data_IF_767423230327
#
_entry.id   IF_767423230327
#
_cell.length_a   1.000
_cell.length_b   1.000
_cell.length_c   1.000
_cell.angle_alpha   90.00
_cell.angle_beta   90.00
_cell.angle_gamma   90.00
#
_symmetry.space_group_name_H-M   'P 1'
#
loop_
_entity.id
_entity.type
_entity.pdbx_description
1 polymer ?
#
# COMPACT_ATOMS: atom_id res chain seq x y z
N UNK A 1 4.07 21.33 -4.39
CA UNK A 1 4.65 19.85 -4.58
C UNK A 1 5.86 20.39 -5.39
N UNK A 2 7.17 19.75 -5.36
CA UNK A 2 8.31 19.90 -6.04
C UNK A 2 7.99 18.62 -7.07
N UNK A 3 8.09 18.77 -8.49
CA UNK A 3 8.08 17.97 -9.60
C UNK A 3 8.32 16.39 -9.21
N UNK A 4 9.71 16.24 -8.60
CA UNK A 4 10.36 15.33 -7.82
C UNK A 4 10.47 14.54 -6.71
N UNK A 5 9.47 14.90 -5.40
CA UNK A 5 8.30 14.07 -4.79
C UNK A 5 7.67 12.85 -5.01
N UNK A 6 6.88 13.59 -6.09
CA UNK A 6 5.81 12.89 -6.84
C UNK A 6 6.07 11.90 -7.43
N UNK A 7 7.24 12.21 -8.45
CA UNK A 7 7.95 11.21 -9.24
C UNK A 7 8.52 10.29 -8.47
N UNK A 8 9.11 10.39 -6.91
CA UNK A 8 10.07 9.90 -5.95
C UNK A 8 8.60 8.19 -6.09
N UNK A 9 7.59 9.40 -4.83
CA UNK A 9 6.33 7.92 -4.98
C UNK A 9 6.05 7.34 -6.10
N UNK A 10 5.77 7.50 -7.29
CA UNK A 10 5.48 7.01 -8.36
C UNK A 10 6.05 5.96 -8.86
N UNK A 11 7.61 6.77 -9.18
CA UNK A 11 8.66 5.77 -9.16
C UNK A 11 8.85 4.68 -8.23
N UNK A 12 8.76 4.60 -7.03
CA UNK A 12 8.82 3.85 -6.08
C UNK A 12 7.90 2.71 -6.26
N UNK A 13 6.35 3.14 -6.60
CA UNK A 13 5.09 2.39 -6.83
C UNK A 13 5.69 1.19 -7.81
N UNK A 14 5.88 2.13 -9.30
CA UNK A 14 6.72 1.22 -10.14
C UNK A 14 7.50 -0.01 -10.27
N UNK A 15 8.49 0.48 -9.31
CA UNK A 15 9.37 -0.41 -9.04
C UNK A 15 8.82 -1.54 -8.13
N UNK A 16 7.99 -1.45 -7.48
CA UNK A 16 7.30 -2.26 -6.68
C UNK A 16 6.54 -3.04 -7.49
N UNK A 17 5.88 -2.54 -8.46
CA UNK A 17 4.83 -3.37 -9.48
C UNK A 17 5.45 -4.09 -10.60
N UNK A 18 6.95 -3.95 -11.00
CA UNK A 18 7.50 -5.04 -11.89
C UNK A 18 8.54 -5.98 -11.03
N UNK A 19 8.38 -6.32 -9.65
CA UNK A 19 8.80 -7.44 -8.78
C UNK A 19 7.68 -8.18 -7.98
N UNK A 20 8.15 -9.30 -7.24
CA UNK A 20 7.12 -9.98 -6.24
C UNK A 20 7.52 -9.20 -5.23
N UNK A 21 6.07 -8.19 -4.64
CA UNK A 21 6.25 -7.42 -3.43
C UNK A 21 6.50 -8.51 -1.99
N UNK A 22 7.31 -7.77 -1.67
CA UNK A 22 7.80 -8.06 -0.15
C UNK A 22 7.17 -7.44 0.78
N UNK A 23 6.80 -7.68 2.20
CA UNK A 23 6.79 -6.67 3.30
C UNK A 23 7.22 -5.60 3.08
N UNK A 24 8.93 -5.86 3.32
CA UNK A 24 9.58 -4.44 3.63
C UNK A 24 9.18 -3.71 2.50
N UNK A 25 9.25 -3.79 1.47
CA UNK A 25 9.51 -2.78 0.33
C UNK A 25 7.66 -2.12 0.39
N UNK A 26 6.39 -3.06 0.76
CA UNK A 26 5.28 -2.28 0.96
C UNK A 26 5.35 -1.68 2.05
N UNK A 27 6.24 -1.78 3.04
CA UNK A 27 6.16 -1.22 4.15
C UNK A 27 7.11 0.62 4.13
N UNK A 28 7.81 0.34 3.29
CA UNK A 28 8.60 1.29 2.73
C UNK A 28 7.73 2.32 2.09
N UNK A 29 6.87 1.86 0.75
CA UNK A 29 5.95 2.53 0.53
C UNK A 29 4.83 3.35 0.97
N UNK A 30 4.27 2.42 1.74
CA UNK A 30 3.66 3.41 2.95
C UNK A 30 4.04 4.32 4.18
N UNK A 31 5.61 4.33 4.22
CA UNK A 31 6.02 5.09 5.10
C UNK A 31 5.95 6.25 4.33
N UNK A 32 6.50 6.13 2.79
CA UNK A 32 6.46 7.52 2.20
C UNK A 32 5.53 7.92 1.88
N UNK A 33 4.43 7.19 1.72
CA UNK A 33 2.61 7.96 1.43
C UNK A 33 2.22 8.80 2.69
N UNK A 34 2.65 8.05 3.62
CA UNK A 34 2.36 8.57 4.91
C UNK A 34 3.54 9.82 5.73
N UNK A 35 4.67 10.11 5.41
CA UNK A 35 5.28 11.25 5.27
C UNK A 35 4.73 12.21 4.39
N UNK A 36 4.44 11.65 2.89
CA UNK A 36 3.93 13.11 2.26
C UNK A 36 2.44 13.97 2.74
N UNK A 37 1.71 12.53 3.11
CA UNK A 37 0.27 13.90 4.08
C UNK A 37 0.73 14.40 4.68
N UNK A 38 1.91 14.16 5.60
CA UNK A 38 2.21 15.32 6.77
C UNK A 38 3.46 16.21 6.04
N UNK A 39 4.04 16.51 5.25
CA UNK A 39 4.59 16.92 4.19
C UNK A 39 3.38 17.98 3.61
N UNK A 40 2.00 17.54 3.17
CA UNK A 40 1.23 18.75 2.34
C UNK A 40 0.61 19.27 3.73
N UNK A 41 0.57 18.94 4.67
CA UNK A 41 -0.17 19.54 5.45
C UNK A 41 0.82 20.74 6.15
N UNK A 42 2.49 20.39 6.46
CA UNK A 42 3.17 21.33 6.52
C UNK A 42 3.65 22.64 5.14
N UNK A 43 3.19 22.56 4.38
CA UNK A 43 2.58 23.31 3.08
C UNK A 43 1.77 24.52 3.14
N UNK A 44 0.92 23.80 3.76
CA UNK A 44 -0.57 24.63 3.97
C UNK A 44 -0.54 25.10 4.94
N UNK A 45 0.49 24.79 6.28
CA UNK A 45 0.70 25.28 7.92
C UNK A 45 -0.49 26.23 8.50
N UNK A 46 -1.72 25.62 8.14
CA UNK A 46 -2.96 26.05 8.79
C UNK A 46 -3.73 24.80 9.54
N UNK A 47 -4.27 25.12 10.19
CA UNK A 47 -4.54 23.91 11.46
C UNK A 47 -4.18 23.22 12.48
N UNK A 48 -4.94 21.95 12.49
CA UNK A 48 -4.41 21.10 13.50
C UNK A 48 -4.14 19.56 12.77
N UNK A 49 -3.04 18.73 12.60
CA UNK A 49 -2.30 18.33 12.22
C UNK A 49 -3.26 17.08 12.16
N UNK A 50 -4.46 16.42 13.42
CA UNK A 50 -4.94 15.46 13.94
C UNK A 50 -6.23 15.48 12.56
N UNK A 51 -6.74 16.92 13.03
CA UNK A 51 -7.91 17.06 12.19
C UNK A 51 -7.66 16.83 10.60
N UNK A 52 -6.75 17.64 10.44
CA UNK A 52 -6.09 17.52 8.73
C UNK A 52 -5.89 15.90 8.36
N UNK A 53 -5.47 15.17 9.14
CA UNK A 53 -5.05 13.64 8.68
C UNK A 53 -6.55 12.89 8.93
N UNK A 54 -7.50 13.28 9.76
CA UNK A 54 -9.05 13.03 10.11
C UNK A 54 -9.62 13.23 8.60
N UNK A 55 -9.48 14.16 7.65
CA UNK A 55 -9.85 15.02 6.76
C UNK A 55 -9.39 13.57 5.66
N UNK A 56 -7.90 13.70 5.59
CA UNK A 56 -7.49 12.90 4.36
C UNK A 56 -8.13 11.41 4.57
N UNK A 57 -8.26 10.66 5.43
CA UNK A 57 -8.42 9.29 6.45
C UNK A 57 -10.09 9.53 5.74
N UNK A 58 -10.89 10.49 5.73
CA UNK A 58 -12.40 10.19 5.36
C UNK A 58 -12.81 10.58 3.81
N UNK A 59 -11.39 10.96 3.19
CA UNK A 59 -11.15 10.79 1.88
C UNK A 59 -10.93 10.04 1.03
N UNK A 60 -10.42 8.78 1.46
CA UNK A 60 -9.77 8.14 0.75
C UNK A 60 -9.43 6.69 1.98
N UNK A 61 -10.17 5.67 1.62
CA UNK A 61 -10.03 4.27 2.62
C UNK A 61 -9.05 3.74 2.44
N UNK A 62 -8.31 4.41 1.39
CA UNK A 62 -6.89 3.45 0.84
C UNK A 62 -5.59 4.42 1.67
N UNK A 63 -5.72 5.91 2.06
CA UNK A 63 -5.14 6.67 2.73
C UNK A 63 -4.85 6.49 3.98
N UNK A 64 -6.51 6.19 4.60
CA UNK A 64 -6.64 6.00 5.99
C UNK A 64 -5.81 4.44 6.82
N UNK A 65 -6.14 3.17 5.66
CA UNK A 65 -5.43 2.48 5.62
C UNK A 65 -3.87 2.18 5.94
N UNK A 66 -3.27 3.17 5.09
CA UNK A 66 -1.85 3.68 4.93
C UNK A 66 -1.43 3.98 6.08
N UNK A 67 -2.17 5.17 6.64
CA UNK A 67 -1.77 5.93 8.26
C UNK A 67 -1.68 4.89 9.29
N UNK A 68 -3.07 3.90 9.13
CA UNK A 68 -3.54 3.02 10.29
C UNK A 68 -1.60 2.09 10.01
N UNK A 69 -1.67 1.66 9.18
CA UNK A 69 -0.52 0.96 8.62
C UNK A 69 1.11 1.47 9.11
N UNK A 70 1.48 2.79 9.12
CA UNK A 70 2.25 3.24 9.09
C UNK A 70 2.63 3.93 10.82
N UNK A 71 1.14 3.74 11.14
CA UNK A 71 1.61 4.18 12.70
C UNK A 71 1.79 3.24 14.02
N UNK A 72 2.52 1.53 13.20
CA UNK A 72 3.00 0.73 13.58
C UNK A 72 2.96 0.74 14.82
N UNK A 73 1.26 0.47 15.33
CA UNK A 73 0.86 0.70 16.24
C UNK A 73 0.70 -1.05 16.97
N UNK A 74 1.09 -1.18 18.26
CA UNK A 74 0.87 -2.62 18.71
C UNK A 74 -0.59 -3.39 18.51
N UNK A 75 -0.65 -4.17 17.75
CA UNK A 75 -2.31 -4.81 17.21
C UNK A 75 -3.19 -3.89 16.51
N UNK A 76 -2.32 -2.56 15.69
CA UNK A 76 -2.90 -2.22 15.14
C UNK A 76 -2.99 -2.79 13.78
N UNK A 77 -2.99 -2.05 12.22
CA UNK A 77 -2.70 -2.28 11.48
C UNK A 77 -1.35 -3.23 10.87
N UNK A 78 -1.26 -4.07 10.17
CA UNK A 78 0.33 -5.18 9.92
C UNK A 78 0.21 -5.90 8.58
N UNK A 79 1.35 -5.95 8.11
CA UNK A 79 1.49 -6.76 7.03
C UNK A 79 1.91 -7.55 7.10
N UNK A 80 1.11 -8.66 6.37
CA UNK A 80 1.36 -10.39 6.60
C UNK A 80 1.25 -11.12 5.52
N UNK A 81 2.02 -12.16 4.89
CA UNK A 81 2.63 -12.89 3.96
C UNK A 81 1.29 -14.11 4.51
N UNK A 82 0.33 -14.15 3.38
CA UNK A 82 -0.62 -15.51 2.79
C UNK A 82 -0.42 -16.25 1.96
N UNK A 83 -0.52 -17.21 1.68
CA UNK A 83 -1.08 -18.04 0.55
C UNK A 83 -2.23 -18.20 0.44
N UNK A 84 -2.41 -17.23 -0.58
CA UNK A 84 -3.59 -17.16 -1.70
C UNK A 84 -3.86 -18.12 -2.64
N UNK A 85 -5.09 -18.82 -2.73
CA UNK A 85 -5.07 -19.69 -4.30
C UNK A 85 -5.27 -19.05 -5.16
N UNK A 86 -4.84 -19.65 -6.22
CA UNK A 86 -5.19 -18.90 -7.51
C UNK A 86 -5.54 -19.91 -8.29
N UNK A 87 -6.88 -19.08 -8.79
CA UNK A 87 -7.92 -19.75 -9.11
C UNK A 87 -6.67 -20.34 -10.65
N UNK A 88 -7.32 -21.74 -11.23
CA UNK A 88 -6.93 -21.82 -12.76
C UNK A 88 -7.61 -20.69 -14.17
N UNK A 89 -8.38 -20.39 -13.63
CA UNK A 89 -8.64 -18.83 -14.43
C UNK A 89 -7.86 -17.86 -14.08
N UNK A 90 -7.16 -17.64 -13.52
CA UNK A 90 -6.76 -16.53 -13.46
C UNK A 90 -4.68 -16.44 -13.69
N UNK A 91 -4.62 -18.24 -13.87
CA UNK A 91 -3.09 -18.28 -14.14
C UNK A 91 -2.29 -17.42 -14.96
N UNK A 92 -2.90 -16.96 -16.09
CA UNK A 92 -2.55 -16.42 -17.17
C UNK A 92 -2.20 -14.68 -16.80
N UNK A 93 -2.44 -14.46 -16.09
CA UNK A 93 -1.96 -13.18 -15.42
C UNK A 93 -0.86 -12.97 -14.38
N UNK A 94 -0.79 -14.10 -14.26
CA UNK A 94 0.26 -14.30 -12.64
C UNK A 94 2.09 -14.48 -13.59
N UNK A 95 2.64 -13.73 -13.07
CA UNK A 95 4.06 -14.02 -13.61
C UNK A 95 4.74 -15.65 -13.58
N UNK A 96 5.71 -15.95 -14.44
CA UNK A 96 6.29 -17.33 -14.69
C UNK A 96 6.61 -17.32 -13.34
N UNK A 97 7.62 -16.81 -12.22
CA UNK A 97 8.00 -16.99 -10.86
C UNK A 97 6.76 -17.41 -9.95
N UNK A 98 5.57 -16.91 -10.02
CA UNK A 98 4.43 -17.03 -9.30
C UNK A 98 4.15 -18.65 -9.72
N UNK A 99 3.48 -18.30 -11.18
CA UNK A 99 3.35 -19.68 -12.00
C UNK A 99 4.16 -20.56 -11.04
N UNK A 100 5.67 -21.10 -10.98
CA UNK A 100 6.55 -21.72 -10.43
C UNK A 100 6.17 -22.17 -9.26
N UNK A 101 6.44 -20.60 -8.58
CA UNK A 101 5.88 -21.41 -7.06
C UNK A 101 4.30 -21.34 -6.79
N UNK A 102 3.43 -21.74 -7.31
CA UNK A 102 1.94 -22.06 -7.52
C UNK A 102 2.17 -24.05 -7.69
N UNK A 103 2.80 -24.12 -8.30
CA UNK A 103 3.09 -25.61 -8.69
C UNK A 103 3.33 -26.01 -7.33
N UNK A 104 4.51 -25.97 -6.91
CA UNK A 104 4.92 -26.36 -6.01
C UNK A 104 4.20 -26.43 -3.81
N UNK A 105 3.29 -25.01 -4.52
CA UNK A 105 2.73 -24.97 -3.11
C UNK A 105 0.88 -25.25 -2.74
N UNK A 106 0.44 -26.50 -4.54
CA UNK A 106 -0.73 -26.91 -4.39
C UNK A 106 -1.82 -25.47 -4.71
N UNK A 107 -1.36 -24.68 -5.58
CA UNK A 107 -1.84 -23.61 -6.45
C UNK A 107 -1.92 -22.29 -5.53
N UNK A 108 -1.22 -21.97 -4.62
CA UNK A 108 -1.15 -20.79 -3.99
C UNK A 108 0.14 -20.40 -4.14
N UNK A 109 -0.16 -18.67 -4.32
CA UNK A 109 0.90 -18.36 -4.03
C UNK A 109 1.50 -16.91 -3.05
N UNK A 110 1.91 -16.44 -2.42
CA UNK A 110 2.49 -15.82 -1.23
C UNK A 110 1.79 -14.20 -2.10
N UNK A 111 1.05 -13.63 -0.99
CA UNK A 111 0.57 -12.45 -1.34
C UNK A 111 0.51 -11.60 0.16
N UNK A 112 1.07 -10.15 -0.03
CA UNK A 112 1.50 -9.22 0.78
C UNK A 112 -0.42 -8.60 1.22
N UNK A 113 -0.28 -8.75 2.30
CA UNK A 113 -1.85 -8.60 2.82
C UNK A 113 -1.88 -7.27 3.87
N UNK A 114 -2.84 -6.41 4.30
CA UNK A 114 -2.63 -6.12 4.92
C UNK A 114 -3.72 -6.27 6.00
N UNK A 115 -3.52 -6.60 7.06
CA UNK A 115 -4.60 -7.23 8.18
C UNK A 115 -4.70 -6.07 9.58
N UNK A 116 -6.14 -5.99 9.58
CA UNK A 116 -7.00 -5.09 9.98
C UNK A 116 -7.96 -5.38 11.28
N UNK A 117 -7.84 -5.94 12.52
CA UNK A 117 -8.91 -6.56 12.72
C UNK A 117 -8.90 -7.89 12.28
N UNK A 118 -9.98 -8.11 11.81
CA UNK A 118 -10.67 -9.31 11.19
C UNK A 118 -10.50 -9.35 9.62
N UNK A 119 -9.84 -7.59 9.10
CA UNK A 119 -10.31 -7.83 7.58
C UNK A 119 -9.23 -8.00 7.05
N UNK A 120 -8.97 -8.20 5.78
CA UNK A 120 -7.53 -8.28 5.15
C UNK A 120 -7.70 -7.36 3.36
N UNK A 121 -6.47 -7.27 3.37
CA UNK A 121 -6.91 -5.88 2.19
C UNK A 121 -5.40 -6.69 1.26
N UNK A 122 -5.91 -6.83 0.15
CA UNK A 122 -4.31 -6.68 -0.80
C UNK A 122 -3.48 -5.60 -0.76
N UNK A 123 -2.28 -6.10 -0.46
CA UNK A 123 -1.72 -4.47 -0.17
C UNK A 123 -1.30 -3.74 -1.55
N UNK A 124 -0.72 -4.14 -2.32
CA UNK A 124 -0.50 -3.37 -3.98
C UNK A 124 -1.63 -2.90 -4.33
N UNK A 125 -3.27 -2.93 -4.09
CA UNK A 125 -4.43 -2.30 -4.61
C UNK A 125 -4.28 -1.24 -3.28
N UNK A 126 -3.99 -1.60 -2.43
CA UNK A 126 -4.52 -0.51 -1.35
C UNK A 126 -2.96 0.46 -1.55
N UNK A 127 -2.15 0.15 -1.97
CA UNK A 127 -0.90 1.46 -1.72
C UNK A 127 -1.23 1.58 -3.91
N UNK A 128 -1.56 1.25 -4.35
CA UNK A 128 -1.89 2.11 -5.86
C UNK A 128 -3.06 2.84 -5.18
N UNK A 129 -4.05 2.57 -4.64
CA UNK A 129 -5.15 3.48 -4.05
C UNK A 129 -4.96 4.78 -3.73
N UNK A 130 -4.04 4.62 -2.91
CA UNK A 130 -3.39 5.74 -2.10
C UNK A 130 -2.52 6.66 -3.05
N UNK A 131 -1.47 5.94 -3.64
CA UNK A 131 -0.68 6.83 -4.23
C UNK A 131 -1.74 7.62 -5.73
N UNK A 132 -2.85 7.47 -5.79
CA UNK A 132 -3.69 7.62 -6.92
C UNK A 132 -4.07 9.10 -5.77
N UNK A 133 -5.00 8.86 -4.94
CA UNK A 133 -5.78 9.56 -4.30
C UNK A 133 -4.53 10.80 -3.52
N UNK A 134 -3.42 10.68 -3.84
CA UNK A 134 -2.77 11.67 -3.47
C UNK A 134 -2.25 12.46 -4.38
N UNK A 135 -2.61 11.86 -6.08
CA UNK A 135 -2.70 12.68 -6.96
C UNK A 135 -3.87 13.56 -7.27
N UNK A 136 -4.81 13.00 -6.82
CA UNK A 136 -6.29 13.58 -6.44
C UNK A 136 -6.64 15.14 -5.99
N UNK A 137 -5.78 15.46 -4.87
CA UNK A 137 -5.76 16.34 -4.57
C UNK A 137 -5.40 18.06 -4.59
N UNK A 138 -5.03 17.73 -6.12
CA UNK A 138 -4.60 19.18 -6.73
C UNK A 138 -5.42 20.00 -7.51
#
# INVERSE_FOLDING_TARGET
MTSEEQHSITTALAALEARPMSRKTAMLLALVIDAEIDRRFDATNDGDLLDYRALVAAGSEALALVMELAALRAGGAQLVLEPVAVPLAAMGGVSEAEYMVSLYNGATVPRVLIAVGEAWHEALGVLRAAVAALGRER
#
